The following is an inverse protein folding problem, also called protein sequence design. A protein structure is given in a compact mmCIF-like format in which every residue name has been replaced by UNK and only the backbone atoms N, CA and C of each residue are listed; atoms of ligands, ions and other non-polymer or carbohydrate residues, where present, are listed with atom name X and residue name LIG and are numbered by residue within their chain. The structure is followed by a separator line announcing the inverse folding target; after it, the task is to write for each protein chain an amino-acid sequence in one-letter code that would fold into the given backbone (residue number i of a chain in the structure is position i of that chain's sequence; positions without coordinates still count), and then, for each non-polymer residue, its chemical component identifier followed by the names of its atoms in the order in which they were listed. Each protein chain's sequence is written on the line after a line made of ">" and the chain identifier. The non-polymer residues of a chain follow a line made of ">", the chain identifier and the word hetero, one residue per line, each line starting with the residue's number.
data_IF_952053978962
#
_entry.id   IF_952053978962
#
_cell.length_a   1.000
_cell.length_b   1.000
_cell.length_c   1.000
_cell.angle_alpha   90.00
_cell.angle_beta   90.00
_cell.angle_gamma   90.00
#
_symmetry.space_group_name_H-M   'P 1'
#
loop_
_entity.id
_entity.type
_entity.pdbx_description
1 polymer ?
#
# COMPACT_ATOMS: atom_id res chain seq x y z
N UNK A 1 3.29 7.77 12.00
CA UNK A 1 4.32 8.14 11.23
C UNK A 1 3.38 8.88 9.76
N UNK A 2 3.42 9.70 9.27
CA UNK A 2 2.54 9.94 8.51
C UNK A 2 3.10 9.18 7.14
N UNK A 3 2.60 9.19 5.73
CA UNK A 3 2.70 8.53 4.85
C UNK A 3 3.67 9.31 4.00
N UNK A 4 3.78 10.22 3.56
CA UNK A 4 4.63 11.40 2.84
C UNK A 4 5.99 11.72 3.92
N UNK A 5 5.75 11.16 4.68
CA UNK A 5 7.46 11.78 5.74
C UNK A 5 8.28 10.95 5.17
N UNK A 6 9.83 11.87 5.54
CA UNK A 6 11.09 11.27 5.06
C UNK A 6 11.32 10.35 5.92
N UNK A 7 10.75 9.75 6.89
CA UNK A 7 11.07 8.23 7.27
C UNK A 7 10.29 7.44 6.89
N UNK A 8 8.99 7.53 6.21
CA UNK A 8 8.32 6.98 5.91
C UNK A 8 8.90 6.50 4.37
N UNK A 9 9.37 7.50 3.50
CA UNK A 9 10.36 7.01 2.50
C UNK A 9 11.63 6.32 2.80
N UNK A 10 12.43 6.73 3.25
CA UNK A 10 13.52 5.94 4.29
C UNK A 10 12.93 4.30 4.21
N UNK A 11 11.97 4.04 5.58
CA UNK A 11 11.62 2.88 6.07
C UNK A 11 10.68 2.23 4.63
N UNK A 12 10.25 2.51 4.07
CA UNK A 12 10.04 1.96 2.07
C UNK A 12 11.30 1.57 1.08
N UNK A 13 12.33 2.49 0.91
CA UNK A 13 13.62 1.77 0.75
C UNK A 13 13.91 0.38 1.68
N UNK A 14 13.94 0.58 2.31
CA UNK A 14 14.65 -0.35 3.75
C UNK A 14 13.82 -1.79 3.58
N UNK A 15 12.15 -1.64 3.29
CA UNK A 15 11.23 -2.79 3.87
C UNK A 15 11.90 -3.63 2.15
N UNK A 16 11.89 -2.86 0.83
CA UNK A 16 12.05 -3.20 -0.57
C UNK A 16 13.21 -4.02 -0.94
N UNK A 17 14.43 -3.15 -0.21
CA UNK A 17 16.06 -3.49 0.08
C UNK A 17 15.87 -5.28 0.97
N UNK A 18 15.47 -5.08 1.60
CA UNK A 18 15.17 -6.42 2.84
C UNK A 18 14.59 -7.65 2.02
N UNK A 19 13.44 -7.21 1.64
CA UNK A 19 13.00 -8.36 0.71
C UNK A 19 13.67 -8.78 -0.29
N UNK A 20 14.28 -7.95 -0.95
CA UNK A 20 14.76 -8.42 -2.01
C UNK A 20 16.04 -9.17 -1.88
N UNK A 21 16.70 -8.34 -1.35
CA UNK A 21 18.25 -9.63 -0.39
C UNK A 21 18.04 -10.26 -0.51
N UNK A 22 16.96 -11.30 0.55
CA UNK A 22 16.73 -12.10 1.38
C UNK A 22 16.06 -13.29 0.09
N UNK A 23 15.23 -12.42 -0.80
CA UNK A 23 14.67 -13.41 -2.01
C UNK A 23 15.86 -14.10 -2.70
N UNK A 24 16.58 -13.34 -3.28
CA UNK A 24 18.13 -13.65 -3.88
C UNK A 24 18.81 -14.71 -3.33
N UNK A 25 19.28 -14.25 -1.86
CA UNK A 25 19.72 -15.13 -1.29
C UNK A 25 19.10 -15.98 -0.92
N UNK A 26 17.70 -17.32 -1.03
CA UNK A 26 16.79 -18.28 -0.87
C UNK A 26 16.69 -18.68 -2.67
N UNK A 27 16.64 -17.72 -3.51
CA UNK A 27 16.93 -18.61 -4.47
C UNK A 27 18.42 -18.49 -4.67
N UNK A 28 19.38 -18.20 -4.25
CA UNK A 28 21.11 -18.54 -4.38
C UNK A 28 21.36 -19.90 -4.03
N UNK A 29 20.44 -20.10 -2.71
CA UNK A 29 20.88 -21.36 -1.50
C UNK A 29 19.87 -22.57 -2.42
N UNK A 30 18.66 -22.36 -3.36
CA UNK A 30 17.84 -23.56 -3.79
C UNK A 30 18.87 -23.46 -5.11
N UNK A 31 19.37 -22.73 -6.24
CA UNK A 31 20.14 -23.11 -6.95
C UNK A 31 21.39 -23.92 -6.54
N UNK A 32 22.08 -23.69 -5.29
CA UNK A 32 23.26 -24.43 -5.20
C UNK A 32 22.84 -26.25 -4.42
N UNK A 33 21.46 -26.40 -4.22
CA UNK A 33 20.87 -27.86 -4.41
C UNK A 33 20.48 -28.28 -5.60
N UNK A 34 19.60 -27.66 -6.45
CA UNK A 34 19.03 -27.73 -8.03
C UNK A 34 19.46 -27.64 -8.75
N UNK A 35 20.59 -26.76 -9.25
CA UNK A 35 20.78 -26.10 -10.17
C UNK A 35 20.17 -24.78 -10.41
N UNK A 36 20.96 -24.00 -11.23
CA UNK A 36 20.00 -22.48 -11.88
C UNK A 36 18.91 -22.73 -12.69
N UNK A 37 18.20 -21.80 -12.89
CA UNK A 37 17.06 -22.23 -13.64
C UNK A 37 17.57 -21.94 -15.34
N UNK A 38 16.74 -22.90 -16.06
CA UNK A 38 17.58 -23.58 -17.37
C UNK A 38 18.08 -22.43 -18.18
N UNK A 39 17.47 -21.07 -18.47
CA UNK A 39 17.84 -19.96 -19.11
C UNK A 39 18.62 -18.89 -18.07
N UNK A 40 19.52 -19.16 -17.11
CA UNK A 40 20.04 -18.34 -16.61
C UNK A 40 21.59 -18.36 -16.86
N UNK A 41 22.19 -18.83 -18.03
CA UNK A 41 23.39 -18.37 -18.53
C UNK A 41 23.25 -17.13 -19.65
N UNK A 42 23.54 -15.97 -19.45
CA UNK A 42 23.47 -14.81 -20.58
C UNK A 42 22.42 -14.19 -19.99
N UNK A 43 21.36 -14.55 -19.22
CA UNK A 43 20.79 -13.62 -18.62
C UNK A 43 21.18 -12.53 -17.55
N UNK A 44 20.22 -11.10 -17.68
CA UNK A 44 20.67 -10.14 -17.66
C UNK A 44 21.20 -10.62 -15.90
N UNK A 45 20.37 -10.83 -15.14
CA UNK A 45 20.98 -11.57 -13.56
C UNK A 45 22.38 -12.01 -13.79
N UNK A 46 22.59 -12.92 -14.39
CA UNK A 46 23.55 -13.31 -14.56
C UNK A 46 24.75 -12.50 -15.15
N UNK A 47 24.42 -11.52 -15.62
CA UNK A 47 25.30 -10.42 -16.09
C UNK A 47 25.38 -9.31 -15.15
N UNK A 48 24.78 -9.10 -14.47
CA UNK A 48 24.61 -7.86 -13.47
C UNK A 48 25.51 -8.39 -12.35
N UNK A 49 25.37 -9.46 -11.56
CA UNK A 49 25.71 -10.52 -10.72
C UNK A 49 27.41 -10.70 -10.77
N UNK A 50 27.72 -11.19 -12.01
CA UNK A 50 28.88 -11.24 -12.20
C UNK A 50 29.42 -9.80 -12.80
N UNK A 51 29.11 -8.77 -12.79
CA UNK A 51 29.36 -7.21 -12.80
C UNK A 51 29.93 -7.17 -11.60
N UNK A 52 31.38 -6.10 -11.83
CA UNK A 52 32.15 -5.34 -10.98
C UNK A 52 31.01 -4.94 -10.12
N UNK A 53 29.62 -3.99 -10.04
CA UNK A 53 28.91 -3.54 -9.99
C UNK A 53 27.79 -4.26 -8.96
N UNK A 54 27.29 -5.40 -9.50
CA UNK A 54 26.49 -6.45 -8.58
C UNK A 54 24.76 -6.21 -8.61
N UNK A 55 24.72 -4.46 -8.94
CA UNK A 55 23.32 -4.30 -9.03
C UNK A 55 23.35 -3.10 -10.59
N UNK A 56 21.37 -3.04 -10.54
CA UNK A 56 21.27 -2.04 -11.67
C UNK A 56 20.69 -0.68 -11.32
N UNK A 57 21.96 0.28 -11.57
CA UNK A 57 21.86 1.30 -11.60
C UNK A 57 21.91 2.63 -9.87
N UNK A 58 21.68 1.93 -9.08
CA UNK A 58 21.87 2.07 -7.47
C UNK A 58 22.56 1.41 -6.96
N UNK A 59 22.96 2.45 -5.96
CA UNK A 59 23.88 2.09 -4.57
C UNK A 59 23.03 1.64 -3.18
N UNK A 60 22.98 0.39 -2.84
CA UNK A 60 22.35 -0.26 -1.95
C UNK A 60 22.92 0.10 -0.84
N UNK A 61 21.84 0.65 0.24
CA UNK A 61 22.59 0.94 1.74
C UNK A 61 23.71 -0.04 2.52
N UNK A 62 24.11 0.34 3.08
CA UNK A 62 25.10 -0.79 4.32
C UNK A 62 24.17 -1.46 4.91
N UNK A 63 22.58 -1.77 4.85
CA UNK A 63 21.73 -2.62 5.69
C UNK A 63 22.31 -4.01 5.57
N UNK A 64 22.96 -4.87 4.20
CA UNK A 64 23.30 -5.86 3.87
C UNK A 64 24.23 -6.19 3.35
N UNK A 65 24.59 -7.08 3.50
CA UNK A 65 25.90 -7.37 2.72
C UNK A 65 25.87 -7.90 1.42
N UNK A 66 25.78 -6.99 0.53
CA UNK A 66 25.55 -7.33 -0.70
C UNK A 66 26.28 -8.04 -1.64
N UNK A 67 28.10 -7.79 -1.32
CA UNK A 67 29.42 -8.46 -1.66
C UNK A 67 29.43 -10.21 -1.35
N UNK A 68 28.55 -10.77 0.05
CA UNK A 68 28.65 -11.97 0.37
C UNK A 68 27.17 -12.52 -0.73
N UNK A 69 26.46 -11.57 -0.34
CA UNK A 69 25.36 -12.00 -1.43
C UNK A 69 25.77 -12.06 -3.32
N UNK A 70 26.60 -11.04 -3.53
CA UNK A 70 26.70 -11.36 -5.14
C UNK A 70 28.06 -12.56 -4.94
N UNK A 71 29.21 -12.52 -4.51
CA UNK A 71 30.07 -14.02 -4.08
C UNK A 71 28.92 -15.30 -4.35
N UNK A 72 27.98 -15.65 -3.53
CA UNK A 72 26.66 -16.16 -3.58
C UNK A 72 26.41 -16.48 -4.64
N UNK A 73 26.26 -15.34 -5.23
CA UNK A 73 25.17 -15.48 -6.61
C UNK A 73 26.59 -15.83 -8.27
N UNK A 74 27.27 -15.66 -8.30
CA UNK A 74 28.54 -15.40 -9.44
C UNK A 74 28.84 -17.50 -9.12
N UNK A 75 29.03 -17.54 -7.58
CA UNK A 75 29.47 -19.34 -7.34
C UNK A 75 27.89 -20.21 -7.85
N UNK A 76 26.97 -20.10 -7.20
CA UNK A 76 25.59 -20.81 -7.27
C UNK A 76 24.52 -20.33 -8.68
N UNK A 77 24.42 -19.29 -9.12
CA UNK A 77 23.44 -18.72 -9.72
C UNK A 77 22.38 -18.52 -8.87
N UNK A 78 20.51 -18.35 -9.70
CA UNK A 78 19.51 -18.54 -8.74
C UNK A 78 18.92 -19.30 -9.69
N UNK A 79 17.61 -19.51 -8.84
CA UNK A 79 16.95 -21.02 -8.85
C UNK A 79 15.81 -20.61 -9.70
N UNK A 80 15.58 -19.08 -9.31
CA UNK A 80 14.34 -18.29 -9.87
C UNK A 80 14.86 -16.98 -10.83
N UNK A 81 14.08 -16.91 -12.04
CA UNK A 81 14.39 -15.64 -13.02
C UNK A 81 13.54 -14.39 -12.41
N UNK A 82 12.81 -14.07 -12.15
CA UNK A 82 11.81 -13.30 -11.45
C UNK A 82 11.98 -13.28 -9.92
N UNK A 83 11.56 -12.73 -8.67
CA UNK A 83 11.66 -12.95 -7.51
C UNK A 83 10.09 -11.82 -6.81
N UNK A 84 10.36 -10.66 -6.92
CA UNK A 84 9.28 -9.16 -6.89
C UNK A 84 8.44 -9.17 -7.51
N UNK A 85 7.16 -8.79 -7.24
CA UNK A 85 6.28 -8.47 -7.83
C UNK A 85 4.82 -7.70 -6.78
N UNK A 86 4.84 -6.52 -6.25
CA UNK A 86 3.43 -6.16 -5.48
C UNK A 86 2.52 -6.08 -6.13
N UNK A 87 1.59 -7.10 -6.21
CA UNK A 87 0.59 -7.18 -6.55
C UNK A 87 -0.32 -6.19 -6.07
N UNK A 88 -2.10 -6.48 -6.17
CA UNK A 88 -3.04 -6.04 -5.52
C UNK A 88 -3.47 -7.19 -4.52
N UNK A 89 -3.29 -7.16 -3.61
CA UNK A 89 -3.74 -7.50 -2.29
C UNK A 89 -4.94 -7.50 -1.70
N UNK A 90 -6.48 -7.03 -2.47
CA UNK A 90 -7.87 -6.76 -2.25
C UNK A 90 -8.39 -7.44 -1.07
N UNK A 91 -8.29 -8.85 -1.67
CA UNK A 91 -8.90 -9.84 -1.09
C UNK A 91 -8.18 -10.78 0.21
N UNK A 92 -6.83 -10.96 0.40
CA UNK A 92 -6.44 -10.77 0.87
C UNK A 92 -5.52 -10.13 2.20
N UNK A 93 -5.80 -8.61 1.95
CA UNK A 93 -5.46 -8.03 3.10
C UNK A 93 -6.67 -7.89 4.21
N UNK A 94 -7.90 -7.86 3.43
CA UNK A 94 -8.95 -7.90 3.66
C UNK A 94 -9.53 -9.04 4.97
N UNK A 95 -8.96 -10.18 4.31
CA UNK A 95 -8.48 -11.39 5.56
C UNK A 95 -7.77 -11.44 6.53
N UNK A 96 -6.74 -10.71 6.16
CA UNK A 96 -5.83 -10.18 7.16
C UNK A 96 -6.04 -9.65 8.08
N UNK A 97 -7.12 -8.18 7.67
CA UNK A 97 -7.24 -6.96 8.42
C UNK A 97 -5.74 -6.09 7.91
N UNK A 98 -4.90 -6.31 6.85
CA UNK A 98 -4.18 -5.08 6.68
C UNK A 98 -5.26 -4.06 5.48
N UNK A 99 -3.98 -3.04 5.36
CA UNK A 99 -4.69 -2.32 4.51
C UNK A 99 -3.92 -2.85 2.95
N UNK A 100 -4.53 -2.35 1.93
CA UNK A 100 -4.27 -3.15 0.62
C UNK A 100 -2.91 -2.32 0.33
N UNK A 101 -1.81 -3.48 -0.45
CA UNK A 101 -0.68 -3.37 -0.63
C UNK A 101 0.32 -2.38 0.26
N UNK A 102 0.42 -1.52 -1.07
CA UNK A 102 1.71 -0.44 -0.54
C UNK A 102 0.99 0.92 -0.60
N UNK A 103 -0.19 1.02 -0.79
CA UNK A 103 -1.07 2.07 -1.17
C UNK A 103 -1.16 2.78 0.50
N UNK A 104 -1.46 3.82 0.72
CA UNK A 104 -2.26 4.93 1.66
C UNK A 104 -3.57 4.22 2.12
N UNK A 105 -4.28 4.73 2.95
CA UNK A 105 -5.86 4.17 2.87
C UNK A 105 -6.33 5.28 2.86
N UNK A 106 -7.40 4.26 1.92
CA UNK A 106 -7.96 5.50 0.51
C UNK A 106 -9.41 6.51 1.84
N UNK A 107 -9.57 5.89 2.70
CA UNK A 107 -10.53 6.24 3.63
C UNK A 107 -9.99 6.00 4.99
N UNK A 108 -10.18 6.75 6.22
CA UNK A 108 -10.30 6.41 7.70
C UNK A 108 -11.80 5.47 7.77
N UNK A 109 -12.68 5.21 6.75
CA UNK A 109 -14.32 5.09 7.10
C UNK A 109 -14.68 4.34 6.08
N UNK A 110 -14.69 3.02 6.13
CA UNK A 110 -14.72 2.38 4.66
C UNK A 110 -16.20 1.44 4.56
N UNK A 111 -17.24 1.52 3.77
CA UNK A 111 -18.35 0.36 3.98
C UNK A 111 -17.69 -0.72 3.31
N UNK A 112 -18.40 -1.70 4.51
CA UNK A 112 -18.45 -3.20 4.07
C UNK A 112 -19.60 -3.74 3.86
N UNK A 113 -19.89 -4.38 2.47
CA UNK A 113 -20.72 -5.02 2.36
C UNK A 113 -20.98 -7.13 2.51
N UNK A 114 -21.69 -7.22 3.43
CA UNK A 114 -21.68 -8.45 3.55
C UNK A 114 -22.66 -9.58 3.51
N UNK A 115 -23.48 -10.19 3.37
CA UNK A 115 -24.96 -10.60 2.94
C UNK A 115 -25.89 -10.48 3.85
N UNK A 116 -25.72 -9.95 5.56
CA UNK A 116 -26.16 -9.51 6.11
C UNK A 116 -26.43 -7.95 6.13
N UNK A 117 -25.69 -7.12 5.50
CA UNK A 117 -25.98 -5.68 5.06
C UNK A 117 -25.06 -4.71 4.93
N UNK A 118 -24.64 -3.88 4.75
CA UNK A 118 -23.59 -2.67 4.69
C UNK A 118 -23.31 -2.24 6.23
N UNK A 119 -22.14 -2.44 6.34
CA UNK A 119 -21.24 -2.07 7.85
C UNK A 119 -19.93 -1.51 7.89
N UNK A 120 -20.47 -0.08 8.60
CA UNK A 120 -18.88 1.14 8.20
C UNK A 120 -17.81 0.76 9.52
N UNK A 121 -16.72 0.02 8.88
CA UNK A 121 -15.42 -0.03 9.30
C UNK A 121 -14.89 1.05 9.31
N UNK A 122 -14.50 1.13 10.73
CA UNK A 122 -13.35 2.39 11.15
C UNK A 122 -11.96 1.37 11.14
N UNK A 123 -10.97 2.83 10.29
CA UNK A 123 -9.47 2.63 10.64
C UNK A 123 -9.32 1.63 12.13
N UNK A 124 -8.97 0.71 12.05
CA UNK A 124 -8.61 -0.09 13.46
C UNK A 124 -7.50 0.95 14.19
N UNK A 125 -6.64 1.67 13.79
CA UNK A 125 -5.50 2.40 14.17
C UNK A 125 -6.21 3.44 15.02
N UNK A 126 -6.58 4.59 14.17
CA UNK A 126 -7.32 5.62 14.23
C UNK A 126 -8.39 5.46 15.34
N UNK A 127 -8.91 4.46 15.44
CA UNK A 127 -10.12 4.08 16.46
C UNK A 127 -9.28 4.19 17.98
N UNK A 128 -8.07 2.68 17.91
CA UNK A 128 -7.31 2.71 18.80
C UNK A 128 -6.90 4.20 19.92
N UNK A 129 -6.12 4.96 18.60
CA UNK A 129 -5.44 6.04 19.19
C UNK A 129 -6.53 7.22 19.90
N UNK A 130 -7.75 7.22 18.90
CA UNK A 130 -8.68 8.20 19.76
C UNK A 130 -9.27 7.56 20.62
N UNK A 131 -9.20 6.36 20.90
CA UNK A 131 -9.89 6.12 22.16
C UNK A 131 -8.83 6.09 23.28
N UNK A 132 -7.57 5.61 23.24
CA UNK A 132 -6.58 5.77 24.19
C UNK A 132 -6.64 7.35 24.55
N UNK A 133 -6.71 8.28 23.84
CA UNK A 133 -7.00 9.73 23.68
C UNK A 133 -8.39 10.27 24.79
N UNK A 134 -9.18 9.03 24.76
CA UNK A 134 -10.42 9.81 25.45
C UNK A 134 -11.28 10.28 24.22
N UNK A 135 -10.95 10.83 22.65
CA UNK A 135 -11.61 12.02 22.21
C UNK A 135 -12.92 10.85 21.54
N UNK A 136 -12.56 9.23 21.54
CA UNK A 136 -13.99 8.34 20.50
C UNK A 136 -15.22 8.76 20.77
N UNK A 137 -16.04 9.63 20.36
CA UNK A 137 -17.22 9.35 20.79
C UNK A 137 -18.03 9.64 19.27
N UNK A 138 -19.51 8.59 19.91
CA UNK A 138 -20.27 8.79 18.69
C UNK A 138 -20.57 9.92 17.64
N UNK A 139 -20.31 11.22 18.22
CA UNK A 139 -20.87 12.61 17.88
C UNK A 139 -19.00 12.60 16.96
N UNK A 140 -17.89 12.14 17.45
CA UNK A 140 -16.65 12.04 16.71
C UNK A 140 -17.07 11.77 15.22
N UNK A 141 -17.68 10.64 15.30
CA UNK A 141 -17.72 9.16 14.46
C UNK A 141 -18.63 10.13 13.32
N UNK A 142 -19.50 10.67 13.71
CA UNK A 142 -20.38 10.95 12.90
C UNK A 142 -19.69 12.25 11.95
N UNK A 143 -18.70 13.23 12.51
CA UNK A 143 -18.24 13.75 11.59
C UNK A 143 -17.20 13.44 10.97
N UNK A 144 -16.33 12.46 11.07
CA UNK A 144 -15.53 11.49 10.20
C UNK A 144 -16.63 11.08 9.21
N UNK A 145 -17.72 10.48 9.30
CA UNK A 145 -18.29 9.96 8.17
C UNK A 145 -18.93 10.98 7.51
N UNK A 146 -19.10 12.62 8.00
CA UNK A 146 -19.72 13.41 6.94
C UNK A 146 -18.76 14.14 6.04
N UNK A 147 -17.59 14.34 6.85
CA UNK A 147 -16.36 14.12 5.94
C UNK A 147 -15.37 13.51 4.64
N UNK A 148 -16.08 11.75 4.80
CA UNK A 148 -16.05 10.96 4.12
C UNK A 148 -14.78 10.64 4.36
N UNK A 149 -14.31 10.23 5.74
CA UNK A 149 -13.52 9.52 6.03
C UNK A 149 -11.98 10.06 6.67
N UNK A 150 -12.29 11.44 6.17
CA UNK A 150 -11.00 12.67 6.34
C UNK A 150 -10.78 13.40 7.73
N UNK A 151 -10.15 13.18 8.61
CA UNK A 151 -9.82 13.84 10.00
C UNK A 151 -9.50 15.21 9.70
N UNK A 152 -8.63 15.94 8.44
CA UNK A 152 -8.43 17.15 8.73
C UNK A 152 -8.76 18.39 8.52
N UNK A 153 -10.44 18.13 8.50
CA UNK A 153 -11.11 19.21 8.77
C UNK A 153 -11.63 19.13 10.24
N UNK A 154 -11.55 18.51 11.09
CA UNK A 154 -11.53 18.21 12.37
C UNK A 154 -11.03 18.82 13.73
N UNK A 155 -11.38 19.80 14.29
CA UNK A 155 -10.77 20.46 15.11
C UNK A 155 -10.30 19.57 17.07
N UNK A 156 -10.99 18.66 16.94
CA UNK A 156 -10.73 18.10 18.06
C UNK A 156 -9.81 17.16 17.98
N UNK A 157 -9.46 16.87 16.67
CA UNK A 157 -8.33 15.74 16.63
C UNK A 157 -7.05 16.45 16.06
N UNK A 158 -5.68 15.99 16.93
CA UNK A 158 -4.66 16.71 17.02
C UNK A 158 -3.90 16.26 15.44
N UNK A 159 -2.86 17.51 15.21
CA UNK A 159 -2.62 17.72 14.19
C UNK A 159 -1.31 16.76 13.53
N UNK A 160 -0.52 16.40 14.84
CA UNK A 160 0.06 15.29 14.91
C UNK A 160 -0.51 14.17 14.42
N UNK A 161 -1.38 13.86 14.67
CA UNK A 161 -2.49 12.70 14.32
C UNK A 161 -3.06 12.76 13.14
N UNK A 162 -3.52 13.84 12.61
CA UNK A 162 -4.21 14.43 11.20
C UNK A 162 -2.86 13.37 10.39
N UNK A 163 -2.21 14.45 10.79
CA UNK A 163 -0.51 14.17 9.74
C UNK A 163 -0.77 12.42 9.39
N UNK A 164 -0.50 11.39 10.48
CA UNK A 164 -0.72 10.24 10.46
C UNK A 164 -1.82 9.49 9.25
N UNK A 165 -2.48 10.20 9.64
CA UNK A 165 -4.16 9.59 9.60
C UNK A 165 -4.87 10.24 7.77
N UNK A 166 -3.80 10.90 7.03
CA UNK A 166 -4.17 11.44 5.86
C UNK A 166 -4.46 9.96 5.15
N UNK A 167 -5.50 10.60 4.39
CA UNK A 167 -6.33 9.77 3.22
C UNK A 167 -5.51 10.04 1.34
N UNK A 168 -5.29 8.89 0.98
CA UNK A 168 -4.77 9.18 -0.68
C UNK A 168 -5.35 9.74 -1.05
N UNK A 169 -6.34 10.89 -0.89
CA UNK A 169 -6.68 12.04 -1.74
C UNK A 169 -5.79 13.23 -1.20
N UNK A 170 -5.26 13.31 0.21
CA UNK A 170 -4.98 14.63 0.64
C UNK A 170 -3.30 14.28 0.54
N UNK A 171 -2.67 13.34 0.06
CA UNK A 171 -1.38 13.13 0.33
C UNK A 171 -1.09 13.25 -1.32
N UNK A 172 0.10 13.94 -1.48
CA UNK A 172 0.68 13.93 -2.86
C UNK A 172 1.04 12.88 -3.45
N UNK A 173 0.14 12.90 -4.64
CA UNK A 173 0.51 11.93 -5.78
C UNK A 173 2.18 11.86 -6.10
N UNK A 174 2.75 13.15 -6.44
CA UNK A 174 4.07 13.00 -6.51
C UNK A 174 5.05 12.14 -5.59
N UNK A 175 4.90 12.19 -4.43
CA UNK A 175 5.54 11.52 -3.41
C UNK A 175 5.17 9.88 -3.31
N UNK A 176 3.77 9.88 -3.76
CA UNK A 176 3.66 7.98 -3.87
C UNK A 176 4.24 7.95 -5.48
N UNK A 177 4.40 8.52 -6.45
CA UNK A 177 5.47 8.03 -7.40
C UNK A 177 6.96 8.27 -6.85
N UNK A 178 7.25 9.27 -6.57
CA UNK A 178 8.34 9.21 -5.79
C UNK A 178 8.99 7.62 -5.13
N UNK A 179 8.39 7.22 -4.22
CA UNK A 179 8.35 6.02 -3.58
C UNK A 179 8.59 5.20 -4.43
N UNK A 180 7.57 5.02 -5.37
CA UNK A 180 7.37 3.76 -5.97
C UNK A 180 8.70 3.86 -7.08
N UNK A 181 9.33 4.67 -7.44
CA UNK A 181 10.93 4.99 -8.44
C UNK A 181 11.81 4.38 -7.11
N UNK A 182 11.73 4.97 -5.63
CA UNK A 182 12.44 4.69 -4.62
C UNK A 182 12.42 2.79 -4.40
N UNK A 183 11.41 2.12 -4.54
CA UNK A 183 11.22 0.60 -4.21
C UNK A 183 12.11 -0.08 -5.92
N UNK A 184 11.78 0.31 -6.37
CA UNK A 184 11.73 0.07 -8.23
C UNK A 184 13.00 -0.25 -8.17
N UNK A 185 14.12 0.03 -7.66
CA UNK A 185 15.31 -0.75 -7.78
C UNK A 185 15.62 -2.31 -6.69
N UNK A 186 14.36 -2.42 -6.07
CA UNK A 186 14.52 -3.96 -5.83
C UNK A 186 13.26 -4.54 -6.11
N UNK A 187 12.80 -4.16 -6.92
CA UNK A 187 11.56 -4.63 -8.07
C UNK A 187 11.93 -5.32 -9.09
N UNK A 188 12.37 -7.00 -9.37
CA UNK A 188 12.50 -7.12 -10.64
C UNK A 188 11.65 -7.33 -11.89
N UNK A 189 10.39 -7.25 -11.50
CA UNK A 189 9.11 -7.32 -12.21
C UNK A 189 8.74 -5.82 -12.43
N UNK A 190 7.12 -5.69 -11.61
CA UNK A 190 6.68 -4.08 -11.86
C UNK A 190 5.88 -4.30 -10.22
N UNK A 191 5.49 -3.09 -9.90
CA UNK A 191 4.34 -3.07 -8.93
C UNK A 191 2.80 -2.44 -9.70
N UNK A 192 1.53 -2.65 -9.08
CA UNK A 192 0.16 -2.29 -9.34
C UNK A 192 0.14 -1.01 -8.53
N UNK A 193 0.27 0.03 -9.57
CA UNK A 193 0.62 1.09 -8.44
C UNK A 193 -0.79 2.08 -9.04
N UNK A 194 -1.92 2.32 -7.84
CA UNK A 194 -2.99 3.18 -7.98
C UNK A 194 -2.69 4.60 -8.02
N UNK A 195 -3.44 6.01 -8.93
CA UNK A 195 -3.07 6.82 -9.03
C UNK A 195 -4.44 7.32 -8.68
N UNK A 196 -4.42 8.53 -7.12
CA UNK A 196 -5.70 8.82 -7.05
C UNK A 196 -5.52 10.59 -7.17
N UNK A 197 -6.55 10.77 -7.84
CA UNK A 197 -7.24 12.16 -8.13
C UNK A 197 -8.27 12.41 -8.00
N UNK A 198 -8.56 13.68 -7.06
CA UNK A 198 -9.93 14.26 -7.10
C UNK A 198 -10.37 14.94 -8.50
N UNK A 199 -9.76 15.84 -8.99
CA UNK A 199 -10.62 16.84 -10.04
C UNK A 199 -8.93 16.43 -11.26
N UNK A 200 -8.70 15.55 -12.10
CA UNK A 200 -8.30 14.87 -13.24
C UNK A 200 -8.28 16.13 -14.34
N UNK A 201 -7.13 16.72 -14.52
CA UNK A 201 -6.93 17.54 -15.80
C UNK A 201 -5.30 17.01 -16.64
N UNK A 202 -5.61 17.09 -18.02
CA UNK A 202 -4.90 16.75 -19.07
C UNK A 202 -3.45 17.27 -18.75
N UNK A 203 -2.69 18.19 -17.98
CA UNK A 203 -1.93 18.70 -17.40
C UNK A 203 -1.31 18.20 -16.65
N UNK A 204 -1.96 17.85 -15.18
CA UNK A 204 -1.82 17.41 -13.76
C UNK A 204 -1.37 15.78 -14.65
N UNK A 205 -2.16 15.50 -15.03
CA UNK A 205 -1.95 13.63 -15.62
C UNK A 205 -0.44 13.29 -16.67
N UNK A 206 -0.72 14.71 -17.54
CA UNK A 206 0.77 14.40 -18.53
C UNK A 206 1.90 14.34 -17.52
N UNK A 207 1.98 15.23 -16.37
CA UNK A 207 2.98 15.77 -15.66
C UNK A 207 2.93 14.34 -14.71
N UNK A 208 2.53 13.69 -14.40
CA UNK A 208 2.69 12.63 -13.89
C UNK A 208 2.96 11.16 -14.21
N UNK A 209 2.78 11.26 -15.63
CA UNK A 209 2.88 9.99 -16.24
C UNK A 209 4.60 10.55 -17.01
N UNK A 210 5.20 11.54 -16.95
CA UNK A 210 6.22 12.10 -17.42
C UNK A 210 7.29 12.07 -16.53
N UNK A 211 6.83 12.43 -15.18
CA UNK A 211 7.71 12.72 -13.87
C UNK A 211 7.64 10.65 -13.47
N UNK A 212 7.34 9.42 -13.92
CA UNK A 212 7.36 8.25 -13.46
C UNK A 212 7.76 7.66 -14.94
N UNK A 213 8.60 8.09 -15.74
CA UNK A 213 8.67 7.29 -17.52
C UNK A 213 9.60 5.53 -16.87
N UNK A 214 10.46 5.93 -15.36
CA UNK A 214 11.02 4.60 -15.02
C UNK A 214 9.88 3.66 -13.80
N UNK A 215 8.77 3.93 -14.66
CA UNK A 215 7.42 3.23 -13.35
C UNK A 215 6.49 2.17 -14.37
N UNK A 216 6.85 0.65 -14.70
CA UNK A 216 6.15 -0.24 -15.56
C UNK A 216 4.63 -0.70 -15.07
N UNK A 217 3.66 0.26 -14.74
CA UNK A 217 2.65 0.06 -14.65
C UNK A 217 1.59 1.18 -13.93
N UNK A 218 1.14 2.15 -14.46
CA UNK A 218 0.37 2.92 -13.59
C UNK A 218 -0.73 2.79 -14.29
N UNK A 219 -1.93 2.13 -13.24
CA UNK A 219 -3.23 1.92 -12.65
C UNK A 219 -4.18 3.28 -11.99
N UNK A 220 -4.81 4.01 -13.31
CA UNK A 220 -5.45 5.36 -12.56
C UNK A 220 -6.37 5.16 -12.18
N UNK A 221 -7.42 5.83 -11.18
CA UNK A 221 -8.39 5.26 -10.24
C UNK A 221 -8.76 7.41 -9.65
N UNK A 222 -10.24 7.63 -10.44
CA UNK A 222 -10.74 7.99 -10.73
C UNK A 222 -11.66 8.65 -9.10
N UNK A 223 -11.77 9.36 -8.09
CA UNK A 223 -12.97 10.00 -7.51
C UNK A 223 -13.88 9.48 -8.33
N UNK A 224 -14.92 8.39 -8.18
CA UNK A 224 -16.75 8.52 -8.61
C UNK A 224 -17.36 9.76 -7.80
N UNK A 225 -17.64 10.69 -8.15
CA UNK A 225 -18.41 11.55 -7.32
C UNK A 225 -19.79 10.41 -7.27
N UNK A 226 -19.34 10.24 -5.62
CA UNK A 226 -20.81 9.78 -5.56
C UNK A 226 -22.10 11.28 -6.03
N UNK A 227 -22.93 10.78 -6.65
CA UNK A 227 -24.00 12.09 -6.90
C UNK A 227 -24.71 12.21 -5.19
N UNK A 228 -25.54 13.39 -5.28
CA UNK A 228 -25.75 14.01 -4.46
C UNK A 228 -26.90 12.85 -3.89
N UNK A 229 -27.08 11.79 -3.80
CA UNK A 229 -27.79 10.36 -3.39
C UNK A 229 -27.89 10.93 -1.79
N UNK A 230 -28.20 11.42 -1.18
CA UNK A 230 -29.23 11.39 0.07
C UNK A 230 -28.61 10.87 1.38
N UNK A 231 -27.53 11.95 1.73
CA UNK A 231 -27.45 11.86 3.18
C UNK A 231 -27.73 11.33 4.07
N UNK A 232 -29.16 11.59 3.79
CA UNK A 232 -30.71 11.32 4.95
C UNK A 232 -31.20 10.26 4.75
N UNK A 233 -30.97 9.27 3.37
CA UNK A 233 -30.86 7.85 3.33
C UNK A 233 -30.55 7.10 3.58
N UNK A 234 -28.78 7.36 3.56
CA UNK A 234 -27.68 6.20 4.50
C UNK A 234 -27.86 6.85 5.99
N UNK A 235 -28.19 7.45 6.72
CA UNK A 235 -28.75 7.96 7.78
C UNK A 235 -29.62 7.28 8.28
N UNK A 236 -30.99 7.43 7.57
CA UNK A 236 -32.00 6.47 7.63
C UNK A 236 -32.09 5.04 7.51
N UNK A 237 -31.28 4.15 6.98
CA UNK A 237 -30.72 3.27 6.75
C UNK A 237 -30.13 2.83 7.89
N UNK A 238 -28.88 3.36 8.56
CA UNK A 238 -28.16 3.35 9.94
C UNK A 238 -29.48 3.42 11.15
N UNK A 239 -30.65 4.11 11.47
CA UNK A 239 -31.14 4.24 11.90
C UNK A 239 -32.46 3.45 12.20
N UNK A 240 -32.89 2.55 11.01
CA UNK A 240 -33.33 1.48 10.90
C UNK A 240 -32.99 0.39 11.41
N UNK A 241 -31.60 -0.14 11.80
CA UNK A 241 -31.04 -1.04 11.97
C UNK A 241 -30.63 -1.32 13.56
N UNK A 242 -30.78 0.13 13.94
CA UNK A 242 -30.88 0.54 15.72
C UNK A 242 -31.59 0.04 16.29
N UNK A 243 -33.05 -0.11 15.43
CA UNK A 243 -34.53 0.03 16.03
C UNK A 243 -34.82 -1.50 16.05
N UNK A 244 -34.71 -2.00 15.06
CA UNK A 244 -34.77 -3.69 15.02
C UNK A 244 -33.69 -4.50 15.33
N UNK A 245 -33.47 -4.71 16.93
CA UNK A 245 -32.74 -5.33 17.30
C UNK A 245 -32.83 -6.55 17.36
N UNK A 246 -33.90 -6.97 17.72
CA UNK A 246 -34.59 -8.30 17.65
C UNK A 246 -35.18 -9.57 16.52
N UNK A 247 -35.17 -9.09 15.49
CA UNK A 247 -35.41 -10.03 14.15
C UNK A 247 -34.37 -10.43 13.71
N UNK A 248 -32.62 -11.09 14.65
CA UNK A 248 -31.95 -11.71 14.49
C UNK A 248 -31.94 -13.09 15.18
N UNK A 249 -32.86 -13.95 14.77
CA UNK A 249 -32.87 -15.27 14.74
C UNK A 249 -32.43 -15.87 13.76
N UNK A 250 -31.23 -16.00 13.70
CA UNK A 250 -30.53 -17.21 12.43
C UNK A 250 -29.28 -17.43 12.71
N UNK A 251 -28.85 -18.32 13.84
CA UNK A 251 -28.13 -19.25 14.08
C UNK A 251 -28.31 -20.07 15.43
N UNK A 252 -29.08 -20.85 15.17
CA UNK A 252 -29.09 -22.28 16.24
C UNK A 252 -29.45 -23.43 15.31
N UNK A 253 -28.04 -24.23 15.51
CA UNK A 253 -27.66 -25.58 15.34
C UNK A 253 -26.18 -25.79 14.70
#
# INVERSE_FOLDING_TARGET
>A
MAFDSPEAQQLNKDIFETIYYHALEASSELAAKEGPYETYNGSPVSKVWNSSTGHVGVTPSNRWDWDALRQMISKNGVRNSLLAAPMPTVSTSQILGNNECFEPYTSNFYSRRVLSGEFVVVNKHLLHDLTGMGLWSPALKNKIIYENGSVLSIPEIPDDLKDIYETVWEIKQKTLVDMAVDRRCYIDQSQSLNIHMDQPNFGNLTCIFMHGPSCPLLLMQEKTKTGDDDVDSKMAQMVCSLANREECMACGS
#
